data_IF_306013446916
#
_entry.id   IF_306013446916
#
_cell.length_a   1.000
_cell.length_b   1.000
_cell.length_c   1.000
_cell.angle_alpha   90.00
_cell.angle_beta   90.00
_cell.angle_gamma   90.00
#
_symmetry.space_group_name_H-M   'P 1'
#
loop_
_entity.id
_entity.type
_entity.pdbx_description
1 polymer ?
#
# COMPACT_ATOMS: atom_id res chain seq x y z
N UNK A 1 3.05 -8.20 11.48
CA UNK A 1 4.31 -7.56 10.87
C UNK A 1 4.38 -6.41 10.58
N UNK A 2 5.00 -5.47 11.14
CA UNK A 2 4.48 -3.75 10.99
C UNK A 2 5.38 -3.52 9.56
N UNK A 3 4.41 -2.75 8.58
CA UNK A 3 5.41 -2.15 7.37
C UNK A 3 6.40 -1.27 7.89
N UNK A 4 7.39 -1.03 6.57
CA UNK A 4 8.89 -0.25 6.87
C UNK A 4 8.27 1.15 6.40
N UNK A 5 8.56 2.11 7.21
CA UNK A 5 7.77 3.27 7.12
C UNK A 5 8.70 4.10 6.22
N UNK A 6 8.24 5.71 5.91
CA UNK A 6 8.89 6.20 4.66
C UNK A 6 10.52 6.90 5.39
N UNK A 7 10.43 7.05 6.60
CA UNK A 7 11.22 7.41 7.12
C UNK A 7 12.82 6.31 7.40
N UNK A 8 12.15 5.05 7.58
CA UNK A 8 13.12 3.87 7.63
C UNK A 8 13.43 3.75 6.34
N UNK A 9 13.25 3.88 5.28
CA UNK A 9 13.31 3.85 3.99
C UNK A 9 14.38 4.85 3.53
N UNK A 10 14.67 5.82 4.01
CA UNK A 10 15.82 6.43 3.72
C UNK A 10 16.84 6.43 4.62
N UNK A 11 16.57 5.54 5.60
CA UNK A 11 17.92 5.28 6.29
C UNK A 11 18.45 4.12 6.52
N UNK A 12 17.35 3.04 5.56
CA UNK A 12 17.97 2.23 4.39
C UNK A 12 18.83 2.63 3.20
N UNK A 13 18.44 3.18 2.73
CA UNK A 13 19.40 4.26 1.51
C UNK A 13 20.39 4.59 2.30
N UNK A 14 20.63 5.61 3.04
CA UNK A 14 21.90 5.87 3.92
C UNK A 14 22.55 4.48 4.27
N UNK A 15 21.92 3.42 5.05
CA UNK A 15 23.02 2.20 5.47
C UNK A 15 23.49 1.62 4.05
N UNK A 16 22.98 0.83 2.90
CA UNK A 16 23.02 0.56 1.82
C UNK A 16 24.66 1.59 1.53
N UNK A 17 24.60 3.17 1.42
CA UNK A 17 25.53 3.74 0.81
C UNK A 17 26.77 3.37 1.60
N UNK A 18 26.66 3.74 3.21
CA UNK A 18 27.90 3.44 3.81
C UNK A 18 27.70 1.12 4.17
N UNK A 19 27.53 0.86 3.70
CA UNK A 19 28.31 -0.45 3.02
C UNK A 19 27.73 -1.59 3.96
N UNK A 20 26.56 -1.09 5.18
CA UNK A 20 26.04 -1.95 6.54
C UNK A 20 25.25 -3.07 6.20
N UNK A 21 25.59 -4.74 6.87
CA UNK A 21 24.87 -5.75 6.36
C UNK A 21 23.25 -5.58 7.00
N UNK A 22 22.68 -6.69 6.17
CA UNK A 22 21.40 -6.99 6.90
C UNK A 22 20.82 -6.70 8.23
N UNK A 23 21.93 -7.56 8.90
CA UNK A 23 21.77 -7.62 10.77
C UNK A 23 22.19 -6.31 11.57
N UNK A 24 23.23 -5.64 10.85
CA UNK A 24 23.63 -4.43 11.66
C UNK A 24 22.32 -2.99 11.61
N UNK A 25 21.69 -3.18 9.97
CA UNK A 25 19.96 -2.45 9.29
C UNK A 25 18.92 -2.47 10.63
N UNK A 26 19.04 -3.56 11.02
CA UNK A 26 17.76 -4.53 11.40
C UNK A 26 17.89 -4.13 12.92
N UNK A 27 19.22 -4.37 13.46
CA UNK A 27 19.75 -3.80 15.06
C UNK A 27 19.21 -2.08 15.13
N UNK A 28 19.77 -1.27 13.96
CA UNK A 28 19.46 0.18 13.96
C UNK A 28 18.30 0.67 14.22
N UNK A 29 17.20 -0.38 13.15
CA UNK A 29 15.82 0.21 12.85
C UNK A 29 15.28 -0.45 13.73
N UNK A 30 15.63 -1.62 14.87
CA UNK A 30 14.53 -2.38 15.44
C UNK A 30 13.96 -3.53 14.44
N UNK A 31 14.49 -3.69 13.81
CA UNK A 31 13.84 -5.05 12.72
C UNK A 31 14.33 -6.39 12.33
N UNK A 32 13.58 -7.01 12.13
CA UNK A 32 14.59 -8.33 11.38
C UNK A 32 14.95 -8.12 10.73
N UNK A 33 16.17 -8.85 10.72
CA UNK A 33 17.45 -9.24 9.17
C UNK A 33 16.40 -9.79 8.08
N UNK A 34 15.68 -10.23 8.32
CA UNK A 34 14.96 -10.78 7.33
C UNK A 34 13.49 -9.54 6.95
N UNK A 35 13.60 -8.73 7.50
CA UNK A 35 12.25 -7.47 6.94
C UNK A 35 13.43 -6.35 6.15
N UNK A 36 14.52 -6.64 6.78
CA UNK A 36 15.42 -5.50 5.95
C UNK A 36 16.03 -6.14 4.37
N UNK A 37 15.86 -7.65 4.76
CA UNK A 37 16.29 -8.00 3.06
C UNK A 37 14.88 -8.07 2.16
N UNK A 38 13.69 -8.17 2.85
CA UNK A 38 12.73 -8.08 1.88
C UNK A 38 12.35 -7.04 1.16
N UNK A 39 12.61 -5.48 2.04
CA UNK A 39 12.67 -4.11 1.35
C UNK A 39 13.74 -3.77 0.52
N UNK A 40 15.03 -4.65 1.05
CA UNK A 40 16.28 -4.54 0.13
C UNK A 40 15.83 -4.96 -1.35
N UNK A 41 14.82 -6.10 -1.23
CA UNK A 41 14.57 -6.89 -2.29
C UNK A 41 13.52 -5.85 -3.67
N UNK A 42 13.06 -4.53 -3.28
CA UNK A 42 12.09 -4.00 -3.61
C UNK A 42 12.66 -3.67 -5.06
N UNK A 43 13.72 -2.92 -5.05
CA UNK A 43 14.36 -2.70 -5.76
C UNK A 43 15.88 -2.69 -6.58
N UNK A 44 16.73 -2.47 -7.30
CA UNK A 44 18.19 -2.66 -7.28
C UNK A 44 18.58 -1.35 -8.32
N UNK A 45 19.51 -0.38 -7.99
CA UNK A 45 19.73 -0.34 -6.75
C UNK A 45 19.20 0.16 -5.84
N UNK A 46 19.03 0.38 -4.15
CA UNK A 46 18.28 0.43 -3.21
C UNK A 46 17.83 1.39 -3.53
N UNK A 47 16.81 2.19 -3.43
CA UNK A 47 16.26 3.56 -3.89
C UNK A 47 14.80 3.96 -2.94
N UNK A 48 15.30 4.76 -1.81
CA UNK A 48 14.14 4.92 -0.51
C UNK A 48 12.66 5.51 -1.58
N UNK A 49 13.11 6.50 -2.34
CA UNK A 49 11.44 6.82 -3.03
C UNK A 49 10.73 5.76 -3.93
N UNK A 50 11.78 4.78 -4.60
CA UNK A 50 11.07 4.18 -5.63
C UNK A 50 10.40 2.95 -4.86
N UNK A 51 11.29 2.42 -3.73
CA UNK A 51 10.26 1.37 -2.78
C UNK A 51 9.17 1.88 -2.01
N UNK A 52 9.16 2.96 -1.85
CA UNK A 52 8.31 3.72 -0.72
C UNK A 52 7.07 3.96 -2.22
N UNK A 53 7.29 4.30 -3.37
CA UNK A 53 6.38 4.52 -4.50
C UNK A 53 5.39 2.87 -4.66
N UNK A 54 6.55 1.78 -4.87
CA UNK A 54 6.30 0.43 -4.98
C UNK A 54 4.70 -0.33 -3.92
N UNK A 55 5.70 0.32 -2.87
CA UNK A 55 4.48 -0.23 -1.52
C UNK A 55 3.20 0.66 -1.27
N UNK A 56 2.90 1.95 -2.09
CA UNK A 56 1.80 3.10 -2.03
C UNK A 56 0.77 2.40 -3.38
N UNK A 57 1.70 1.83 -4.23
CA UNK A 57 1.06 0.95 -5.46
C UNK A 57 0.43 -0.60 -5.27
N UNK A 58 1.29 -1.14 -4.50
CA UNK A 58 0.76 -2.14 -3.80
C UNK A 58 -0.35 -2.27 -2.75
N UNK A 59 -0.42 -1.22 -2.04
CA UNK A 59 -1.17 -0.57 -1.16
C UNK A 59 -2.50 -0.25 -1.79
N UNK A 60 -2.17 0.41 -3.14
CA UNK A 60 -3.67 0.65 -3.27
C UNK A 60 -4.32 -0.23 -4.59
N UNK A 61 -3.68 -1.71 -4.81
CA UNK A 61 -4.11 -2.16 -4.85
C UNK A 61 -4.49 -3.69 -4.20
N UNK A 62 -4.54 -3.78 -2.85
CA UNK A 62 -4.54 -4.19 -2.14
C UNK A 62 -5.96 -3.92 -1.77
N UNK A 63 -6.83 -5.05 -1.29
CA UNK A 63 -8.20 -5.20 -0.26
C UNK A 63 -9.11 -5.95 -1.25
N UNK A 64 -9.98 -5.79 -1.29
CA UNK A 64 -11.58 -6.01 -1.78
C UNK A 64 -11.98 -5.06 -3.12
N UNK A 65 -12.03 -5.14 -3.89
CA UNK A 65 -12.19 -4.18 -5.04
C UNK A 65 -14.21 -4.33 -5.22
N UNK A 66 -13.80 -3.02 -5.04
CA UNK A 66 -15.68 -2.48 -4.94
C UNK A 66 -16.09 -3.21 -6.24
N UNK A 67 -17.93 -3.59 -6.12
CA UNK A 67 -18.59 -3.76 -7.17
C UNK A 67 -19.23 -2.34 -7.81
N UNK A 68 -19.14 -1.71 -6.62
CA UNK A 68 -19.53 0.08 -7.22
C UNK A 68 -18.92 0.20 -8.43
N UNK A 69 -19.44 0.38 -9.58
CA UNK A 69 -18.80 0.83 -11.08
C UNK A 69 -19.74 2.22 -11.33
N UNK A 70 -19.14 2.92 -11.88
CA UNK A 70 -19.55 4.41 -11.66
C UNK A 70 -20.99 4.44 -12.59
N UNK A 71 -21.95 3.64 -13.64
CA UNK A 71 -22.83 3.40 -14.26
C UNK A 71 -23.91 2.62 -12.64
N UNK A 72 -23.21 2.27 -11.95
CA UNK A 72 -23.65 1.50 -11.10
C UNK A 72 -24.11 2.40 -10.05
N UNK A 73 -23.30 3.32 -9.63
CA UNK A 73 -23.04 4.71 -8.78
C UNK A 73 -24.07 5.31 -9.23
N UNK A 74 -24.55 6.05 -10.49
CA UNK A 74 -24.95 6.77 -10.87
C UNK A 74 -26.35 6.26 -10.99
N UNK A 75 -26.89 5.17 -11.41
CA UNK A 75 -27.99 4.46 -11.34
C UNK A 75 -28.30 4.45 -10.05
N UNK A 76 -27.58 4.24 -8.97
CA UNK A 76 -28.12 3.94 -7.25
C UNK A 76 -28.82 5.77 -7.16
N UNK A 77 -27.73 6.50 -7.20
CA UNK A 77 -27.83 8.10 -7.19
C UNK A 77 -29.20 8.47 -8.11
N UNK A 78 -29.80 8.01 -9.21
CA UNK A 78 -30.68 8.33 -9.62
C UNK A 78 -32.31 8.08 -8.83
N UNK A 79 -32.16 6.89 -8.62
CA UNK A 79 -32.96 6.31 -7.67
C UNK A 79 -33.68 6.75 -6.45
N UNK A 80 -32.50 7.31 -5.74
CA UNK A 80 -32.16 8.18 -4.60
C UNK A 80 -33.18 8.81 -4.50
N UNK A 81 -32.79 9.71 -5.29
CA UNK A 81 -33.14 11.36 -6.04
C UNK A 81 -34.57 11.22 -5.87
N UNK A 82 -35.12 10.04 -6.97
CA UNK A 82 -36.80 9.53 -6.87
C UNK A 82 -37.16 9.13 -5.24
N UNK A 83 -36.42 9.42 -4.37
CA UNK A 83 -36.92 8.61 -2.54
C UNK A 83 -37.24 7.50 -2.87
N UNK A 84 -35.95 6.23 -3.62
CA UNK A 84 -36.20 5.01 -3.60
C UNK A 84 -35.69 4.60 -2.19
N UNK A 85 -36.31 3.62 -1.48
CA UNK A 85 -35.38 3.34 -0.42
C UNK A 85 -33.99 2.52 -0.86
N UNK A 86 -33.55 2.09 0.13
CA UNK A 86 -32.00 1.20 -0.63
C UNK A 86 -32.38 -0.33 -0.57
N UNK A 87 -33.30 -1.12 -0.07
CA UNK A 87 -34.55 -1.93 -0.48
C UNK A 87 -34.97 -2.13 -1.89
N UNK A 88 -35.92 -1.01 -1.97
CA UNK A 88 -36.14 -1.41 -3.60
C UNK A 88 -35.28 -1.07 -4.85
N UNK A 89 -33.94 -0.29 -4.61
CA UNK A 89 -32.93 -0.09 -5.62
C UNK A 89 -32.20 -1.72 -5.68
N UNK A 90 -32.12 -2.13 -4.30
CA UNK A 90 -31.65 -3.32 -4.23
C UNK A 90 -32.65 -4.24 -4.96
N UNK A 91 -33.61 -4.32 -4.76
CA UNK A 91 -34.76 -5.40 -6.03
C UNK A 91 -34.14 -4.75 -7.74
N UNK A 92 -34.10 -3.78 -7.71
CA UNK A 92 -34.02 -3.79 -9.36
C UNK A 92 -32.81 -4.03 -10.13
N UNK A 93 -31.84 -5.11 -9.19
CA UNK A 93 -30.78 -5.48 -10.26
C UNK A 93 -30.13 -6.70 -10.26
#
# INVERSE_FOLDING_TARGET
MSSITYSERIKIETFCELGLSNIQMGVRLNRSPSTISYELSRCQPYQAELAQTDAEYKRSRCGRKTKLSDELKQKILNHLRLSWSPGMIAHEF
#
